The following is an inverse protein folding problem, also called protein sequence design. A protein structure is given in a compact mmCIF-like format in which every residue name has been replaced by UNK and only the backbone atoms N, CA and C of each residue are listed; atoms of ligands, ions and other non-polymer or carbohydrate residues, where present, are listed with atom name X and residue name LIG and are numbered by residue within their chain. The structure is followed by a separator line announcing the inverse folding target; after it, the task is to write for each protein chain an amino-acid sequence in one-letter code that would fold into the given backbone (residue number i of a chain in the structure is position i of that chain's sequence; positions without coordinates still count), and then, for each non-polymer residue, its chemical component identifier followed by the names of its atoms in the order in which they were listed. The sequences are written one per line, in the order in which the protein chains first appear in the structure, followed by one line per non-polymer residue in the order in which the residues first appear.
data_IF_606357293517
#
_entry.id   IF_606357293517
#
_cell.length_a   1.000
_cell.length_b   1.000
_cell.length_c   1.000
_cell.angle_alpha   90.00
_cell.angle_beta   90.00
_cell.angle_gamma   90.00
#
_symmetry.space_group_name_H-M   'P 1'
#
loop_
_entity.id
_entity.type
_entity.pdbx_description
1 polymer ?
#
# COMPACT_ATOMS: atom_id res chain seq x y z
N UNK A 1 -28.98 52.34 -74.66
CA UNK A 1 -30.43 51.97 -74.43
C UNK A 1 -30.26 50.24 -73.63
N UNK A 2 -31.27 49.72 -73.05
CA UNK A 2 -31.55 49.12 -71.77
C UNK A 2 -31.98 47.75 -71.34
N UNK A 3 -31.67 47.50 -70.19
CA UNK A 3 -32.53 46.86 -69.14
C UNK A 3 -31.76 45.95 -68.07
N UNK A 4 -32.96 46.61 -67.10
CA UNK A 4 -32.26 46.16 -66.01
C UNK A 4 -33.33 44.77 -65.53
N UNK A 5 -32.57 43.52 -65.22
CA UNK A 5 -33.25 42.40 -64.24
C UNK A 5 -32.98 41.87 -62.84
N UNK A 6 -34.20 41.80 -61.83
CA UNK A 6 -34.13 42.04 -60.68
C UNK A 6 -34.48 40.99 -59.95
N UNK A 7 -33.06 40.94 -58.79
CA UNK A 7 -34.12 39.93 -57.85
C UNK A 7 -33.45 38.65 -57.31
N UNK A 8 -33.13 37.72 -56.44
CA UNK A 8 -33.55 37.56 -55.37
C UNK A 8 -32.19 37.47 -53.99
N UNK A 9 -32.33 38.16 -53.10
CA UNK A 9 -31.72 37.96 -51.60
C UNK A 9 -32.03 36.38 -51.19
N UNK A 10 -30.56 35.67 -50.70
CA UNK A 10 -30.97 34.47 -49.83
C UNK A 10 -30.02 34.23 -49.07
N UNK A 11 -29.88 34.54 -47.63
CA UNK A 11 -28.75 34.47 -46.53
C UNK A 11 -28.78 32.94 -46.31
N UNK A 12 -27.91 32.37 -46.02
CA UNK A 12 -27.68 30.61 -45.50
C UNK A 12 -26.40 30.31 -44.99
N UNK A 13 -26.34 30.99 -44.07
CA UNK A 13 -24.88 30.92 -43.25
C UNK A 13 -25.55 29.44 -42.60
N UNK A 14 -24.21 28.47 -43.20
CA UNK A 14 -23.62 27.05 -42.46
C UNK A 14 -23.13 27.06 -41.26
N UNK A 15 -23.87 27.56 -40.52
CA UNK A 15 -22.94 26.96 -39.46
C UNK A 15 -22.56 25.42 -39.04
N UNK A 16 -20.97 24.91 -39.44
CA UNK A 16 -20.82 23.60 -39.47
C UNK A 16 -20.31 23.80 -38.41
N UNK A 17 -21.01 23.11 -36.81
CA UNK A 17 -20.23 21.86 -35.95
C UNK A 17 -18.81 22.42 -35.24
N UNK A 18 -18.53 23.28 -34.43
CA UNK A 18 -17.60 23.11 -33.52
C UNK A 18 -18.01 21.50 -32.99
N UNK A 19 -16.75 20.68 -33.03
CA UNK A 19 -16.37 19.48 -32.30
C UNK A 19 -16.33 19.83 -31.48
N UNK A 20 -16.65 19.74 -30.16
CA UNK A 20 -16.65 20.06 -28.87
C UNK A 20 -15.68 18.30 -28.67
N UNK A 21 -14.53 18.15 -28.82
CA UNK A 21 -13.81 16.81 -28.60
C UNK A 21 -13.12 17.21 -26.94
N UNK A 22 -14.32 16.28 -25.56
CA UNK A 22 -14.41 16.52 -24.73
C UNK A 22 -13.13 15.07 -24.75
N UNK A 23 -11.88 15.03 -24.78
CA UNK A 23 -10.90 14.36 -24.19
C UNK A 23 -11.05 14.26 -22.58
N UNK A 24 -12.10 13.47 -22.03
CA UNK A 24 -11.89 12.86 -21.11
C UNK A 24 -10.04 12.02 -20.94
N UNK A 25 -9.49 13.26 -20.63
CA UNK A 25 -7.89 12.47 -19.97
C UNK A 25 -8.11 11.83 -18.78
N UNK A 26 -8.13 10.81 -18.71
CA UNK A 26 -8.48 9.67 -17.71
C UNK A 26 -7.02 10.30 -16.55
N UNK A 27 -7.48 11.34 -15.78
CA UNK A 27 -6.09 10.65 -14.49
C UNK A 27 -6.47 9.50 -14.46
N UNK A 28 -5.04 9.23 -14.51
CA UNK A 28 -4.95 7.41 -13.88
C UNK A 28 -5.09 7.97 -12.66
N UNK A 29 -6.24 7.38 -11.89
CA UNK A 29 -7.07 7.67 -10.61
C UNK A 29 -6.09 6.40 -9.66
N UNK A 30 -4.96 6.69 -9.65
CA UNK A 30 -4.23 5.71 -8.95
C UNK A 30 -5.33 5.44 -7.54
N UNK A 31 -6.09 4.36 -7.97
CA UNK A 31 -7.06 3.98 -6.75
C UNK A 31 -5.84 2.78 -5.42
N UNK A 32 -5.19 4.07 -4.86
CA UNK A 32 -4.57 3.71 -3.70
C UNK A 32 -5.73 3.37 -2.60
N UNK A 33 -5.56 2.47 -1.94
CA UNK A 33 -6.27 2.24 -0.60
C UNK A 33 -5.99 3.76 0.11
N UNK A 34 -7.21 4.39 0.86
CA UNK A 34 -6.74 5.53 1.90
C UNK A 34 -5.71 4.91 2.81
N UNK A 35 -4.67 6.08 2.87
CA UNK A 35 -3.63 5.39 3.92
C UNK A 35 -4.27 5.41 5.43
N UNK A 36 -4.03 4.61 5.94
CA UNK A 36 -4.05 3.92 7.42
C UNK A 36 -4.22 5.48 8.33
N UNK A 37 -4.66 6.02 9.25
CA UNK A 37 -4.17 7.56 9.72
C UNK A 37 -4.23 6.71 10.90
N UNK A 38 -2.66 6.62 11.57
CA UNK A 38 -1.72 6.41 13.11
C UNK A 38 -2.01 7.46 13.89
N UNK A 39 -2.99 7.93 14.44
CA UNK A 39 -3.21 9.21 15.24
C UNK A 39 -2.55 8.94 16.88
N UNK A 40 -2.58 7.64 17.02
CA UNK A 40 -2.04 7.31 18.18
C UNK A 40 -3.02 7.02 19.69
N UNK A 41 -4.10 7.27 19.75
CA UNK A 41 -5.14 7.68 20.75
C UNK A 41 -4.96 6.79 22.15
N UNK A 42 -4.51 5.13 21.16
CA UNK A 42 -4.55 4.16 21.87
C UNK A 42 -3.36 3.21 22.36
N UNK A 43 -2.37 4.69 21.24
CA UNK A 43 -0.76 4.01 21.02
C UNK A 43 -0.67 2.54 20.48
N UNK A 44 -1.49 2.14 19.75
CA UNK A 44 -1.38 1.21 18.95
C UNK A 44 -3.05 1.24 17.93
N UNK A 45 -2.69 0.20 16.70
CA UNK A 45 -4.12 0.27 15.49
C UNK A 45 -3.43 -1.59 14.93
N UNK A 46 -5.03 -1.67 15.11
CA UNK A 46 -5.09 -2.96 14.41
C UNK A 46 -5.31 -3.04 13.37
N UNK A 47 -4.86 -3.98 12.77
CA UNK A 47 -5.09 -4.12 10.88
C UNK A 47 -6.63 -5.36 10.93
N UNK A 48 -7.58 -4.60 10.28
CA UNK A 48 -8.23 -5.33 9.12
C UNK A 48 -7.89 -5.60 7.97
N UNK A 49 -8.34 -6.77 7.23
CA UNK A 49 -8.16 -7.13 5.61
C UNK A 49 -8.65 -6.09 4.95
N UNK A 50 -9.65 -4.96 5.45
CA UNK A 50 -10.22 -3.73 4.67
C UNK A 50 -8.62 -2.65 4.44
N UNK A 51 -7.72 -2.53 5.33
CA UNK A 51 -6.90 -1.71 5.35
C UNK A 51 -5.28 -2.49 4.34
N UNK A 52 -5.86 -3.60 4.10
CA UNK A 52 -4.64 -4.43 3.19
C UNK A 52 -4.77 -4.89 1.65
N UNK A 53 -4.24 -4.40 0.94
CA UNK A 53 -4.34 -5.39 -0.26
C UNK A 53 -3.46 -6.60 -0.66
N UNK A 54 -3.35 -7.76 -1.44
CA UNK A 54 -2.79 -8.44 -1.62
C UNK A 54 -2.48 -8.79 -2.93
N UNK A 55 -1.09 -9.35 -2.85
CA UNK A 55 -0.86 -10.17 -4.48
C UNK A 55 -0.27 -11.53 -4.15
N UNK A 56 -1.15 -12.08 -4.99
CA UNK A 56 -0.07 -13.70 -5.01
C UNK A 56 1.04 -13.78 -5.99
N UNK A 57 1.58 -13.64 -5.67
CA UNK A 57 2.97 -14.63 -6.35
C UNK A 57 3.40 -16.22 -6.22
N UNK A 58 2.63 -16.87 -7.40
CA UNK A 58 2.61 -18.24 -7.56
C UNK A 58 3.68 -19.00 -7.89
N UNK A 59 4.83 -18.55 -8.00
CA UNK A 59 5.74 -18.82 -8.33
C UNK A 59 6.83 -18.54 -7.34
N UNK A 60 6.90 -17.57 -6.53
CA UNK A 60 7.99 -16.52 -5.80
C UNK A 60 9.17 -16.17 -6.19
N UNK A 61 9.03 -15.62 -7.47
CA UNK A 61 10.16 -15.41 -8.05
C UNK A 61 9.89 -13.60 -7.91
N UNK A 62 8.98 -12.61 -7.55
CA UNK A 62 8.30 -11.55 -8.51
C UNK A 62 9.40 -10.77 -7.45
N UNK A 63 10.41 -10.30 -8.17
CA UNK A 63 11.43 -8.91 -7.63
C UNK A 63 10.42 -8.27 -6.70
N UNK A 64 10.95 -7.20 -5.86
CA UNK A 64 10.20 -5.36 -4.96
C UNK A 64 9.63 -4.30 -6.29
N UNK A 65 11.00 -4.68 -7.47
CA UNK A 65 10.78 -3.84 -8.45
C UNK A 65 9.11 -4.29 -9.08
N UNK A 66 9.56 -5.49 -9.72
CA UNK A 66 8.56 -6.15 -10.47
C UNK A 66 6.85 -5.74 -9.83
N UNK A 67 7.03 -6.09 -8.26
CA UNK A 67 5.98 -5.94 -7.39
C UNK A 67 4.82 -5.09 -7.51
N UNK A 68 5.68 -3.85 -7.56
CA UNK A 68 5.09 -2.69 -7.73
C UNK A 68 4.91 -2.03 -8.22
N UNK A 69 4.57 -2.49 -9.77
CA UNK A 69 3.74 -2.41 -11.19
C UNK A 69 3.05 -3.00 -10.89
N UNK A 70 2.83 -3.97 -10.03
CA UNK A 70 1.84 -4.84 -10.11
C UNK A 70 -0.20 -4.39 -9.52
N UNK A 71 -0.75 -4.80 -9.88
CA UNK A 71 -2.21 -4.70 -8.97
C UNK A 71 -2.48 -5.50 -7.78
N UNK A 72 -2.37 -4.49 -6.82
CA UNK A 72 -3.04 -5.57 -5.39
C UNK A 72 -4.40 -5.64 -5.54
N UNK A 73 -5.23 -6.27 -5.10
CA UNK A 73 -6.75 -6.85 -5.00
C UNK A 73 -6.66 -6.68 -3.52
N UNK A 74 -8.06 -5.80 -3.39
CA UNK A 74 -8.20 -5.89 -1.75
C UNK A 74 -9.12 -7.22 -1.44
N UNK A 75 -8.79 -7.44 -0.27
CA UNK A 75 -9.01 -8.74 0.46
C UNK A 75 -9.92 -8.56 1.65
N UNK A 76 -10.84 -9.62 2.03
CA UNK A 76 -11.34 -10.02 3.09
C UNK A 76 -10.90 -11.14 4.08
N UNK A 77 -9.74 -11.32 4.16
CA UNK A 77 -9.03 -12.13 4.81
C UNK A 77 -7.53 -11.62 4.98
N UNK A 78 -6.97 -11.78 6.23
CA UNK A 78 -5.18 -11.80 6.60
C UNK A 78 -5.20 -13.31 6.88
N UNK A 79 -5.72 -14.62 6.61
CA UNK A 79 -5.25 -15.62 6.96
C UNK A 79 -5.98 -16.39 5.59
N UNK A 80 -4.14 -17.24 5.04
CA UNK A 80 -4.13 -17.43 3.73
C UNK A 80 -4.22 -19.37 4.02
N UNK A 81 -3.87 -19.70 4.86
CA UNK A 81 -3.91 -21.46 5.14
C UNK A 81 -2.40 -21.82 4.52
N UNK A 82 -1.98 -22.91 4.11
CA UNK A 82 -1.12 -23.08 3.96
C UNK A 82 -1.13 -23.11 1.92
N UNK A 83 -0.14 -22.67 1.15
CA UNK A 83 -0.08 -22.72 0.11
C UNK A 83 1.44 -22.72 -0.25
N UNK A 84 2.00 -23.09 -1.63
CA UNK A 84 3.23 -23.21 -1.85
C UNK A 84 3.71 -21.26 -2.28
N UNK A 85 2.60 -20.57 -2.55
CA UNK A 85 2.62 -19.07 -3.32
C UNK A 85 3.23 -18.30 -1.93
N UNK A 86 4.24 -17.53 -2.65
CA UNK A 86 4.38 -16.00 -2.04
C UNK A 86 3.10 -15.43 -1.78
N UNK A 87 3.12 -14.78 -0.50
CA UNK A 87 2.04 -13.45 -0.48
C UNK A 87 2.16 -12.17 -0.40
N UNK A 88 2.30 -11.14 -1.28
CA UNK A 88 2.52 -10.03 -0.94
C UNK A 88 1.67 -9.42 -0.16
N UNK A 89 1.55 -8.42 0.48
CA UNK A 89 0.60 -7.73 1.47
C UNK A 89 1.30 -6.12 1.11
N UNK A 90 0.39 -5.02 1.39
CA UNK A 90 0.70 -3.76 0.13
C UNK A 90 -0.44 -3.12 1.27
N UNK A 91 -0.07 -1.67 1.87
CA UNK A 91 -0.53 -0.76 2.65
C UNK A 91 -0.23 0.57 2.62
N UNK A 92 -0.32 1.41 2.75
CA UNK A 92 -0.22 2.77 2.93
C UNK A 92 -0.63 3.63 4.58
N UNK A 93 0.45 3.62 5.09
CA UNK A 93 0.41 4.19 6.79
C UNK A 93 0.78 5.41 6.35
N UNK A 94 0.22 6.50 7.24
CA UNK A 94 0.41 8.10 7.27
C UNK A 94 0.83 8.09 9.29
N UNK A 95 1.75 7.99 9.65
CA UNK A 95 1.77 8.88 10.89
C UNK A 95 1.63 10.13 10.89
N UNK A 96 0.07 10.26 11.83
CA UNK A 96 -0.33 11.52 12.71
C UNK A 96 0.02 11.27 14.48
N UNK A 97 0.33 10.82 14.47
CA UNK A 97 1.42 10.67 16.35
C UNK A 97 2.46 11.66 16.23
N UNK A 98 2.57 11.97 17.81
CA UNK A 98 4.10 13.20 17.75
C UNK A 98 4.97 12.08 17.73
N UNK A 99 5.14 10.37 17.10
CA UNK A 99 6.06 9.68 17.05
C UNK A 99 6.93 9.81 15.91
N UNK A 100 8.20 9.80 15.94
CA UNK A 100 9.31 9.59 14.63
C UNK A 100 9.43 8.26 14.36
N UNK A 101 8.86 7.37 15.18
CA UNK A 101 9.09 5.98 14.67
C UNK A 101 8.12 4.77 15.28
N UNK A 102 7.45 4.01 14.52
CA UNK A 102 6.49 3.50 14.92
C UNK A 102 6.67 1.85 14.56
N UNK A 103 6.22 0.85 15.38
CA UNK A 103 6.41 -0.17 15.39
C UNK A 103 5.69 -1.50 14.84
N UNK A 104 5.99 -1.76 13.50
CA UNK A 104 4.88 -2.79 12.89
C UNK A 104 5.26 -4.57 13.69
N UNK A 105 4.16 -5.01 14.34
CA UNK A 105 4.07 -5.79 14.80
C UNK A 105 3.04 -7.20 14.14
N UNK A 106 3.81 -8.36 13.53
CA UNK A 106 3.46 -9.41 13.00
C UNK A 106 3.10 -10.53 13.91
N UNK A 107 1.72 -10.97 14.45
CA UNK A 107 1.20 -11.55 15.82
C UNK A 107 1.23 -13.39 15.24
N UNK A 108 3.10 -13.67 14.39
CA UNK A 108 2.44 -14.59 13.48
C UNK A 108 3.94 -15.47 13.48
N UNK A 109 4.80 -15.90 14.34
CA UNK A 109 6.11 -16.07 14.68
C UNK A 109 6.57 -17.53 14.42
N UNK A 110 5.93 -17.90 13.28
CA UNK A 110 6.00 -19.34 12.50
C UNK A 110 6.26 -18.66 11.08
N UNK A 111 6.72 -17.68 10.67
CA UNK A 111 6.89 -17.46 8.95
C UNK A 111 8.22 -17.84 8.59
N UNK A 112 8.43 -18.27 7.81
CA UNK A 112 9.91 -18.87 7.32
C UNK A 112 10.81 -17.24 6.74
N UNK A 113 10.40 -17.11 6.16
CA UNK A 113 11.02 -15.67 5.49
C UNK A 113 9.73 -14.17 5.36
N UNK A 114 10.21 -13.29 6.22
CA UNK A 114 9.40 -12.23 6.29
C UNK A 114 10.02 -10.90 5.69
N UNK A 115 9.95 -10.65 4.64
CA UNK A 115 11.07 -9.11 3.96
C UNK A 115 9.75 -7.96 4.46
N UNK A 116 10.25 -6.88 4.51
CA UNK A 116 9.35 -5.78 4.63
C UNK A 116 9.85 -4.48 3.68
N UNK A 117 9.49 -3.97 2.94
CA UNK A 117 9.88 -3.06 2.04
C UNK A 117 8.76 -2.02 2.19
N UNK A 118 9.31 -0.47 3.00
CA UNK A 118 9.31 0.93 3.24
C UNK A 118 9.42 1.90 1.70
N UNK A 119 8.85 2.37 1.34
CA UNK A 119 9.10 3.38 0.14
C UNK A 119 8.62 4.64 1.13
N UNK A 120 9.14 5.91 1.55
CA UNK A 120 8.64 6.71 2.29
C UNK A 120 8.52 8.32 1.43
N UNK A 121 8.05 9.38 1.90
CA UNK A 121 7.92 10.20 1.19
C UNK A 121 8.39 11.17 0.38
N UNK A 122 9.97 10.84 0.44
CA UNK A 122 11.00 11.10 -0.70
C UNK A 122 11.44 9.72 -1.40
N UNK A 123 10.87 8.91 -1.43
CA UNK A 123 10.97 7.94 -2.32
C UNK A 123 12.29 6.67 -2.29
N UNK A 124 12.92 6.87 -0.70
CA UNK A 124 13.86 6.45 -0.26
C UNK A 124 13.31 5.22 0.47
N UNK A 125 13.99 3.87 0.07
CA UNK A 125 13.54 2.61 0.28
C UNK A 125 14.03 1.68 1.19
N UNK A 126 13.62 1.66 2.46
CA UNK A 126 13.87 0.57 3.12
C UNK A 126 13.68 -0.97 3.04
N UNK A 127 14.81 -1.58 3.65
CA UNK A 127 14.50 -3.09 3.34
C UNK A 127 15.00 -4.07 4.31
N UNK A 128 14.17 -4.93 4.82
CA UNK A 128 14.31 -5.61 5.74
C UNK A 128 14.13 -6.71 5.98
N UNK A 129 14.78 -7.88 6.60
CA UNK A 129 14.48 -9.36 6.73
C UNK A 129 14.21 -9.84 7.82
N UNK A 130 13.07 -10.57 8.22
CA UNK A 130 12.97 -11.32 9.45
C UNK A 130 12.78 -12.93 9.20
N UNK A 131 12.49 -13.74 10.27
CA UNK A 131 11.94 -15.50 9.62
C UNK A 131 12.50 -16.09 11.27
N UNK A 132 11.81 -17.10 11.14
CA UNK A 132 11.90 -18.24 11.96
C UNK A 132 12.86 -19.14 11.49
N UNK A 133 13.26 -19.52 10.40
CA UNK A 133 14.59 -19.90 9.32
C UNK A 133 15.64 -19.42 9.61
N UNK A 134 15.36 -18.13 9.92
CA UNK A 134 16.43 -16.69 9.87
C UNK A 134 17.47 -16.65 11.35
N UNK A 135 18.41 -16.53 11.32
CA UNK A 135 19.20 -15.67 13.06
C UNK A 135 18.21 -14.92 13.78
N UNK A 136 18.37 -15.42 15.03
CA UNK A 136 17.05 -14.60 15.48
C UNK A 136 18.04 -13.08 15.97
N UNK A 137 19.25 -12.78 15.89
CA UNK A 137 19.90 -11.49 16.16
C UNK A 137 19.60 -10.76 14.76
N UNK A 138 19.12 -11.36 13.93
CA UNK A 138 18.99 -10.31 12.25
C UNK A 138 17.63 -9.47 12.85
N UNK A 139 16.65 -9.52 14.25
CA UNK A 139 15.29 -9.13 14.46
C UNK A 139 15.73 -7.65 14.86
N UNK A 140 14.99 -6.60 14.55
CA UNK A 140 15.22 -5.26 15.27
C UNK A 140 15.09 -5.11 16.34
N UNK A 141 13.89 -5.78 17.03
CA UNK A 141 13.88 -5.82 18.27
C UNK A 141 13.77 -7.29 18.49
N UNK A 142 14.63 -7.97 20.01
CA UNK A 142 14.36 -9.21 20.13
C UNK A 142 13.08 -9.83 21.13
N UNK A 143 12.31 -9.83 19.80
CA UNK A 143 10.85 -10.25 20.85
C UNK A 143 10.20 -11.79 20.00
N UNK A 144 9.52 -12.36 20.49
CA UNK A 144 9.09 -13.63 19.98
C UNK A 144 8.20 -13.19 18.91
N UNK A 145 7.89 -12.19 18.86
CA UNK A 145 7.04 -11.84 17.59
C UNK A 145 7.87 -10.93 16.43
N UNK A 146 7.74 -11.52 14.96
CA UNK A 146 8.18 -10.57 14.13
C UNK A 146 8.04 -8.72 14.39
N UNK A 147 8.86 -7.78 14.55
CA UNK A 147 8.76 -6.86 15.19
C UNK A 147 9.70 -6.11 14.40
N UNK A 148 9.19 -4.80 13.40
CA UNK A 148 10.48 -4.08 12.58
C UNK A 148 9.74 -2.66 12.95
N UNK A 149 10.85 -1.58 13.10
CA UNK A 149 10.78 -0.78 13.33
C UNK A 149 10.78 0.15 11.76
N UNK A 150 9.59 1.15 12.45
CA UNK A 150 9.39 1.81 10.73
C UNK A 150 9.89 3.26 11.10
N UNK A 151 10.76 3.95 10.62
CA UNK A 151 10.92 5.66 10.74
C UNK A 151 10.16 6.59 9.98
N UNK A 152 8.72 5.97 10.22
CA UNK A 152 7.97 7.15 9.92
C UNK A 152 7.71 8.42 10.75
N UNK A 153 8.35 9.61 10.49
CA UNK A 153 8.38 10.89 10.77
C UNK A 153 6.42 11.52 10.77
N UNK A 154 6.29 11.69 12.49
CA UNK A 154 4.98 12.77 12.65
C UNK A 154 4.69 13.40 11.28
N UNK A 155 3.67 13.26 10.42
CA UNK A 155 3.06 14.14 9.21
C UNK A 155 3.77 13.43 7.85
N UNK A 156 4.40 12.55 8.11
CA UNK A 156 4.70 11.79 6.86
C UNK A 156 3.89 10.35 6.40
N UNK A 157 3.74 10.56 5.04
CA UNK A 157 3.42 8.71 4.77
C UNK A 157 3.81 7.80 4.31
N UNK A 158 4.21 6.58 4.48
CA UNK A 158 5.08 5.82 3.76
C UNK A 158 3.84 4.72 3.00
N UNK A 159 4.55 3.56 2.14
CA UNK A 159 3.83 2.90 1.28
C UNK A 159 4.37 1.16 2.13
N UNK A 160 3.82 0.87 2.46
CA UNK A 160 4.62 -0.87 2.89
C UNK A 160 3.95 -1.83 2.21
N UNK A 161 5.50 -3.13 1.68
CA UNK A 161 5.05 -4.23 1.06
C UNK A 161 5.89 -5.26 2.51
N UNK A 162 4.70 -6.52 2.54
CA UNK A 162 5.20 -7.55 3.41
C UNK A 162 5.68 -8.64 2.19
N UNK A 163 6.62 -8.94 1.67
CA UNK A 163 6.77 -10.30 1.17
C UNK A 163 6.78 -11.21 1.79
N UNK A 164 5.80 -12.40 2.15
CA UNK A 164 5.54 -13.62 3.36
C UNK A 164 5.66 -14.52 2.33
N UNK A 165 7.04 -15.21 2.94
CA UNK A 165 7.27 -16.61 2.04
C UNK A 165 7.66 -17.99 3.05
N UNK A 166 6.72 -18.64 2.97
CA UNK A 166 6.23 -19.47 4.46
C UNK A 166 5.99 -20.84 3.66
N UNK A 167 5.84 -21.99 4.13
CA UNK A 167 5.52 -23.55 3.71
C UNK A 167 4.50 -23.55 4.69
N UNK A 168 4.49 -23.09 6.05
CA UNK A 168 3.20 -23.51 6.71
C UNK A 168 2.13 -22.22 6.42
N UNK A 169 1.03 -22.66 7.08
CA UNK A 169 -0.27 -21.81 6.84
C UNK A 169 0.14 -20.31 7.26
N UNK A 170 -0.24 -19.49 6.73
CA UNK A 170 -0.19 -17.91 6.64
C UNK A 170 -1.09 -17.35 7.29
N UNK A 171 -0.63 -15.84 8.08
CA UNK A 171 -1.95 -15.62 8.60
C UNK A 171 -0.70 -14.21 8.71
N UNK A 172 -1.44 -12.92 8.56
CA UNK A 172 -0.61 -12.36 9.08
C UNK A 172 -1.88 -11.20 10.19
N UNK A 173 -1.47 -11.46 11.56
CA UNK A 173 -2.28 -10.17 12.05
C UNK A 173 -1.05 -9.30 12.76
N UNK A 174 -1.96 -8.35 12.51
CA UNK A 174 -0.70 -6.94 12.16
C UNK A 174 -1.20 -6.23 12.78
N UNK A 175 -0.21 -5.70 13.72
CA UNK A 175 -0.53 -4.11 14.48
C UNK A 175 0.61 -3.08 14.27
N UNK A 176 0.13 -1.83 14.65
CA UNK A 176 0.91 -0.36 14.43
C UNK A 176 1.11 -0.49 15.89
N UNK A 177 2.41 0.22 16.34
CA UNK A 177 2.44 0.51 17.81
C UNK A 177 3.34 1.47 18.00
N UNK A 178 3.16 2.41 19.05
CA UNK A 178 4.00 3.80 19.60
C UNK A 178 5.05 2.79 20.21
N UNK A 179 6.32 3.19 20.47
CA UNK A 179 7.32 2.51 21.52
C UNK A 179 7.00 2.08 22.55
N UNK A 180 6.70 3.36 23.23
CA UNK A 180 6.01 3.34 24.44
C UNK A 180 4.77 2.66 24.83
N UNK A 181 3.81 2.78 24.28
CA UNK A 181 2.38 1.40 24.31
C UNK A 181 2.81 -0.10 24.20
N UNK A 182 4.03 -0.40 23.08
CA UNK A 182 4.74 -1.46 23.01
C UNK A 182 5.34 -2.35 24.45
N UNK A 183 6.41 -1.71 24.26
CA UNK A 183 6.90 -1.89 25.70
C UNK A 183 6.13 -2.06 27.13
N UNK A 184 5.05 -1.49 26.87
CA UNK A 184 4.30 -1.61 28.65
C UNK A 184 3.40 -2.66 28.58
N UNK A 185 3.03 -3.43 26.91
CA UNK A 185 2.24 -4.36 26.59
C UNK A 185 2.92 -5.20 26.99
N UNK A 186 4.10 -5.56 26.49
CA UNK A 186 4.81 -6.73 26.62
C UNK A 186 5.68 -6.65 28.07
N UNK A 187 5.53 -5.45 29.13
CA UNK A 187 5.77 -5.77 30.58
C UNK A 187 4.62 -6.49 31.42
N UNK A 188 3.56 -6.62 30.14
CA UNK A 188 2.08 -6.96 30.92
C UNK A 188 2.30 -8.48 30.72
#
# INVERSE_FOLDING_TARGET
MPRFVCIRMRFAYFIKGIGLLVVILGLPSALFARPILFDDPEGNFVFSAADVQILTDADGRMTFEEVRGQKFEPTDRLSFGYSESVHWARFELRNESGEKHLLLEITYPVIDKLELYMVDDSGRLLHKTQGDSLPFDQRDLHHRNFVFDLPIRSGSTAEVYLRVDTESATSLPMRIWTRDSFTEKDHL
#
